data_IF_855235742069
#
_entry.id   IF_855235742069
#
_cell.length_a   1.000
_cell.length_b   1.000
_cell.length_c   1.000
_cell.angle_alpha   90.00
_cell.angle_beta   90.00
_cell.angle_gamma   90.00
#
_symmetry.space_group_name_H-M   'P 1'
#
loop_
_entity.id
_entity.type
_entity.pdbx_description
1 polymer ?
#
# COMPACT_ATOMS: atom_id res chain seq x y z
N UNK A 1 -69.21 52.11 2.27
CA UNK A 1 -69.15 51.05 1.89
C UNK A 1 -68.27 50.95 0.90
N UNK A 2 -66.91 50.75 1.08
CA UNK A 2 -66.48 51.12 2.06
C UNK A 2 -64.98 50.90 0.54
N UNK A 3 -63.82 51.31 1.13
CA UNK A 3 -62.49 50.99 1.53
C UNK A 3 -61.95 49.91 0.19
N UNK A 4 -60.69 50.29 -0.32
CA UNK A 4 -59.45 50.50 -0.46
C UNK A 4 -58.56 49.36 -0.87
N UNK A 5 -57.77 50.55 -1.89
CA UNK A 5 -56.34 49.38 -1.94
C UNK A 5 -55.66 48.27 -1.83
N UNK A 6 -55.17 47.64 -2.67
CA UNK A 6 -54.10 46.40 -2.63
C UNK A 6 -53.29 46.51 -3.81
N UNK A 7 -52.27 47.06 -4.42
CA UNK A 7 -51.16 47.14 -3.73
C UNK A 7 -50.11 45.83 -4.67
N UNK A 8 -49.64 46.20 -5.73
CA UNK A 8 -48.40 45.28 -6.32
C UNK A 8 -46.94 45.98 -5.23
N UNK A 9 -46.38 45.27 -4.91
CA UNK A 9 -44.83 45.13 -4.94
C UNK A 9 -44.28 43.94 -4.91
N UNK A 10 -42.89 43.72 -5.71
CA UNK A 10 -42.08 43.09 -5.06
C UNK A 10 -41.77 41.54 -4.87
N UNK A 11 -41.61 40.96 -6.37
CA UNK A 11 -41.06 40.20 -6.50
C UNK A 11 -39.68 40.07 -6.29
N UNK A 12 -39.42 39.26 -5.24
CA UNK A 12 -38.01 39.05 -4.69
C UNK A 12 -37.34 37.67 -5.65
N UNK A 13 -36.92 37.60 -6.75
CA UNK A 13 -36.48 36.14 -7.32
C UNK A 13 -35.49 35.84 -6.16
N UNK A 14 -35.28 34.91 -5.83
CA UNK A 14 -34.41 34.37 -5.05
C UNK A 14 -33.22 35.01 -6.17
N UNK A 15 -31.85 34.95 -5.74
CA UNK A 15 -30.86 35.07 -6.85
C UNK A 15 -30.31 33.07 -6.31
N UNK A 16 -30.26 32.82 -7.51
CA UNK A 16 -29.84 31.04 -7.21
C UNK A 16 -28.60 31.42 -7.32
N UNK A 17 -27.97 31.22 -6.17
CA UNK A 17 -26.42 31.01 -5.49
C UNK A 17 -25.87 30.07 -6.71
N UNK A 18 -24.65 30.74 -7.38
CA UNK A 18 -23.75 29.79 -8.46
C UNK A 18 -23.30 28.45 -7.59
N UNK A 19 -24.10 27.45 -7.95
CA UNK A 19 -23.27 26.15 -7.59
C UNK A 19 -21.94 26.15 -7.24
N UNK A 20 -21.29 25.47 -6.26
CA UNK A 20 -19.81 25.63 -5.91
C UNK A 20 -19.21 24.70 -7.20
N UNK A 21 -18.17 25.83 -7.47
CA UNK A 21 -17.58 25.08 -9.11
C UNK A 21 -16.52 23.63 -8.37
N UNK A 22 -17.06 22.51 -9.19
CA UNK A 22 -16.57 21.52 -8.44
C UNK A 22 -15.03 21.65 -8.31
N UNK A 23 -14.83 21.44 -6.90
CA UNK A 23 -13.80 21.44 -6.14
C UNK A 23 -13.19 20.02 -7.20
N UNK A 24 -11.45 20.60 -7.31
CA UNK A 24 -10.31 20.00 -7.99
C UNK A 24 -10.40 18.74 -6.69
N UNK A 25 -10.95 17.31 -6.77
CA UNK A 25 -10.41 16.46 -5.93
C UNK A 25 -8.98 16.31 -5.41
N UNK A 26 -8.82 17.02 -4.53
CA UNK A 26 -7.29 16.75 -3.93
C UNK A 26 -6.95 15.32 -4.16
N UNK A 27 -6.35 14.73 -5.04
CA UNK A 27 -5.64 14.00 -5.18
C UNK A 27 -4.88 13.04 -3.77
N UNK A 28 -6.13 12.52 -2.99
CA UNK A 28 -5.65 12.14 -1.66
C UNK A 28 -4.63 11.13 -1.35
N UNK A 29 -3.98 11.91 -0.31
CA UNK A 29 -2.58 11.66 -0.28
C UNK A 29 -2.16 9.80 0.21
N UNK A 30 -3.42 9.08 0.53
CA UNK A 30 -3.60 7.75 0.33
C UNK A 30 -3.72 7.10 -0.71
N UNK A 31 -3.69 7.85 -2.29
CA UNK A 31 -3.84 7.20 -3.32
C UNK A 31 -2.55 5.86 -3.94
N UNK A 32 -2.81 5.09 -3.89
CA UNK A 32 -1.68 3.96 -4.08
C UNK A 32 -0.69 4.17 -5.80
N UNK A 33 -1.45 5.48 -6.33
CA UNK A 33 -0.29 5.97 -7.93
C UNK A 33 -0.32 4.62 -8.44
N UNK A 34 -0.93 3.50 -8.71
CA UNK A 34 -0.80 2.06 -9.80
C UNK A 34 -1.63 3.00 -10.98
N UNK A 35 -0.44 2.73 -12.07
CA UNK A 35 -1.18 3.02 -13.66
C UNK A 35 -2.50 2.15 -13.49
N UNK A 36 -3.35 2.55 -14.92
CA UNK A 36 -4.61 1.94 -15.26
C UNK A 36 -4.46 0.74 -15.76
N UNK A 37 -4.83 -0.34 -15.13
CA UNK A 37 -4.89 -1.41 -15.85
C UNK A 37 -4.98 -1.33 -17.45
N UNK A 38 -4.37 -2.80 -18.12
CA UNK A 38 -4.82 -3.00 -19.67
C UNK A 38 -6.07 -3.50 -19.58
N UNK A 39 -7.11 -2.97 -20.71
CA UNK A 39 -8.20 -3.27 -20.81
C UNK A 39 -8.56 -4.92 -20.98
N UNK A 40 -7.56 -5.42 -21.62
CA UNK A 40 -7.59 -7.30 -21.41
C UNK A 40 -6.69 -7.72 -20.97
N UNK A 41 -6.50 -8.73 -20.60
CA UNK A 41 -5.39 -9.54 -19.51
C UNK A 41 -4.52 -10.10 -20.78
N UNK A 42 -3.06 -9.87 -20.52
CA UNK A 42 -1.95 -10.81 -21.81
C UNK A 42 -2.69 -12.06 -21.95
N UNK A 43 -3.02 -12.72 -22.69
CA UNK A 43 -3.59 -14.27 -23.36
C UNK A 43 -2.54 -15.27 -22.93
N UNK A 44 -3.12 -16.37 -22.30
CA UNK A 44 -2.06 -17.11 -21.62
C UNK A 44 -1.69 -18.06 -22.75
N UNK A 45 -0.27 -18.07 -22.82
CA UNK A 45 0.75 -18.61 -23.30
C UNK A 45 0.83 -17.84 -24.42
N UNK A 46 0.64 -16.43 -24.86
CA UNK A 46 0.98 -15.32 -26.14
C UNK A 46 2.71 -14.76 -25.53
N UNK A 47 3.41 -14.52 -26.77
CA UNK A 47 4.47 -13.75 -26.90
C UNK A 47 4.67 -12.78 -25.71
N UNK A 48 3.44 -12.00 -25.76
CA UNK A 48 3.26 -10.91 -24.81
C UNK A 48 3.28 -11.16 -23.53
N UNK A 49 2.77 -12.17 -22.97
CA UNK A 49 2.57 -12.61 -21.87
C UNK A 49 4.00 -13.26 -21.47
N UNK A 50 4.63 -14.16 -22.17
CA UNK A 50 5.77 -14.72 -21.96
C UNK A 50 7.30 -13.66 -21.40
N UNK A 51 6.86 -12.73 -22.74
CA UNK A 51 8.18 -11.38 -22.24
C UNK A 51 7.88 -10.42 -21.07
N UNK A 52 6.59 -10.38 -20.75
CA UNK A 52 6.25 -9.83 -19.14
C UNK A 52 6.93 -10.65 -18.66
N UNK A 53 6.35 -11.66 -18.22
CA UNK A 53 6.81 -12.90 -17.84
C UNK A 53 8.06 -12.78 -17.53
N UNK A 54 9.29 -12.87 -18.30
CA UNK A 54 10.70 -12.87 -18.23
C UNK A 54 11.43 -11.26 -18.10
N UNK A 55 10.71 -10.05 -18.27
CA UNK A 55 10.96 -9.22 -17.79
C UNK A 55 10.88 -9.03 -15.98
N UNK A 56 9.79 -9.10 -15.56
CA UNK A 56 9.45 -9.63 -14.18
C UNK A 56 10.40 -10.41 -13.75
N UNK A 57 10.41 -11.48 -14.07
CA UNK A 57 11.94 -12.40 -13.35
C UNK A 57 13.11 -11.66 -13.26
N UNK A 58 13.28 -11.39 -14.39
CA UNK A 58 15.09 -10.36 -14.91
C UNK A 58 15.13 -8.90 -13.89
N UNK A 59 13.75 -8.72 -13.31
CA UNK A 59 13.95 -7.65 -12.71
C UNK A 59 13.89 -8.05 -10.83
N UNK A 60 12.97 -9.06 -10.92
CA UNK A 60 13.31 -9.82 -9.56
C UNK A 60 14.49 -10.18 -8.70
N UNK A 61 15.13 -10.91 -10.17
CA UNK A 61 16.86 -11.58 -10.21
C UNK A 61 17.86 -9.99 -9.75
N UNK A 62 17.29 -9.27 -10.49
CA UNK A 62 18.55 -8.25 -9.99
C UNK A 62 18.04 -7.90 -8.42
N UNK A 63 16.80 -7.13 -8.14
CA UNK A 63 16.75 -6.66 -7.04
C UNK A 63 17.19 -7.53 -5.79
N UNK A 64 17.06 -9.10 -6.50
CA UNK A 64 17.39 -9.91 -5.14
C UNK A 64 19.31 -9.90 -5.14
N UNK A 65 19.20 -9.61 -6.40
CA UNK A 65 20.98 -9.73 -6.46
C UNK A 65 21.53 -8.26 -5.72
N UNK A 66 21.05 -7.54 -5.89
CA UNK A 66 21.35 -5.82 -5.24
C UNK A 66 20.98 -6.52 -3.65
N UNK A 67 20.35 -6.32 -3.42
CA UNK A 67 19.53 -6.86 -1.94
C UNK A 67 21.13 -7.74 -1.14
N UNK A 68 20.63 -9.02 -1.74
CA UNK A 68 22.55 -9.62 -1.41
C UNK A 68 23.44 -9.00 -1.52
N UNK A 69 24.17 -8.31 -2.43
CA UNK A 69 25.46 -7.39 -2.42
C UNK A 69 25.30 -6.48 -1.14
N UNK A 70 24.30 -5.91 -0.72
CA UNK A 70 24.23 -4.90 0.45
C UNK A 70 25.51 -5.57 1.81
N UNK A 71 25.27 -6.91 1.75
CA UNK A 71 25.90 -7.98 2.90
C UNK A 71 27.22 -8.02 2.85
N UNK A 72 27.77 -7.48 1.02
CA UNK A 72 29.19 -7.64 0.77
C UNK A 72 29.92 -6.33 0.69
N UNK A 73 31.51 -6.56 0.67
CA UNK A 73 32.39 -5.85 0.90
C UNK A 73 32.54 -4.97 -0.72
N UNK A 74 32.34 -3.75 -1.35
CA UNK A 74 32.30 -3.30 -2.64
C UNK A 74 33.55 -4.00 -2.84
N UNK A 75 33.57 -4.77 -4.53
CA UNK A 75 34.48 -5.51 -5.22
C UNK A 75 34.81 -3.91 -6.34
N UNK A 76 36.00 -3.87 -6.39
CA UNK A 76 36.49 -3.06 -7.81
C UNK A 76 36.36 -3.72 -8.68
N UNK A 77 35.43 -2.87 -9.79
CA UNK A 77 35.03 -3.12 -11.46
C UNK A 77 33.54 -4.30 -11.23
N UNK A 78 32.78 -3.89 -10.59
CA UNK A 78 31.13 -4.65 -10.11
C UNK A 78 30.43 -3.69 -10.96
N UNK A 79 29.82 -4.20 -11.77
CA UNK A 79 28.43 -3.95 -12.45
C UNK A 79 27.16 -3.76 -11.51
N UNK A 80 27.08 -4.44 -10.59
CA UNK A 80 26.08 -4.34 -9.65
C UNK A 80 26.36 -4.40 -8.25
N UNK A 81 25.78 -2.88 -7.96
CA UNK A 81 25.99 -2.42 -6.75
C UNK A 81 24.97 -2.62 -5.54
N UNK A 82 25.14 -3.12 -4.11
CA UNK A 82 24.38 -3.35 -2.99
C UNK A 82 22.67 -2.49 -2.92
N UNK A 83 22.09 -2.68 -1.89
CA UNK A 83 21.24 -1.39 -1.98
C UNK A 83 21.96 -0.66 -0.55
N UNK A 84 21.53 0.73 -1.15
CA UNK A 84 22.19 1.58 0.11
C UNK A 84 21.28 1.87 1.41
N UNK A 85 19.92 1.77 0.77
CA UNK A 85 18.48 2.54 1.59
C UNK A 85 17.40 1.58 1.36
N UNK A 86 16.54 1.76 1.98
CA UNK A 86 14.68 0.72 1.57
C UNK A 86 14.34 1.85 0.74
N UNK A 87 15.01 2.50 0.47
CA UNK A 87 14.18 3.88 -0.74
C UNK A 87 14.47 3.04 -1.99
N UNK A 88 15.79 2.88 -2.39
CA UNK A 88 16.15 2.29 -3.53
C UNK A 88 15.39 0.92 -3.86
N UNK A 89 15.09 0.08 -2.94
CA UNK A 89 14.77 -1.19 -2.92
C UNK A 89 13.23 -0.85 -3.20
N UNK A 90 12.65 0.24 -2.27
CA UNK A 90 11.25 0.47 -2.53
C UNK A 90 11.42 0.79 -3.89
N UNK A 91 11.85 1.70 -4.62
CA UNK A 91 11.35 1.94 -6.08
C UNK A 91 11.86 1.01 -6.77
N UNK A 92 12.42 -0.14 -6.54
CA UNK A 92 12.84 -1.28 -7.68
C UNK A 92 11.37 -1.95 -7.84
N UNK A 93 10.94 -1.97 -6.32
CA UNK A 93 9.80 -3.44 -6.81
C UNK A 93 8.92 -2.52 -6.58
N UNK A 94 8.48 -1.40 -6.12
CA UNK A 94 7.31 -0.82 -6.76
C UNK A 94 7.19 -0.23 -8.70
N UNK A 95 8.16 -0.29 -8.88
CA UNK A 95 8.57 0.11 -11.02
C UNK A 95 8.06 -2.06 -11.30
N UNK A 96 8.38 -2.79 -10.67
CA UNK A 96 7.63 -4.15 -10.97
C UNK A 96 6.36 -4.15 -10.81
N UNK A 97 6.01 -4.07 -9.50
CA UNK A 97 4.68 -3.64 -9.39
C UNK A 97 4.10 -2.99 -9.84
N UNK A 98 4.04 -1.56 -10.77
CA UNK A 98 3.52 -0.74 -12.15
C UNK A 98 3.27 -1.87 -13.20
N UNK A 99 4.56 -2.71 -13.20
CA UNK A 99 4.34 -3.54 -14.84
C UNK A 99 3.38 -4.56 -14.68
N UNK A 100 3.53 -5.31 -13.53
CA UNK A 100 2.22 -6.21 -12.90
C UNK A 100 1.29 -5.93 -13.22
N UNK A 101 0.62 -5.01 -12.68
CA UNK A 101 -0.24 -4.05 -12.59
C UNK A 101 -0.98 -3.71 -13.94
N UNK A 102 -0.12 -3.28 -14.13
CA UNK A 102 -0.59 -2.72 -16.01
C UNK A 102 -0.85 -3.29 -16.81
N UNK A 103 -0.62 -5.44 -16.63
CA UNK A 103 -0.45 -6.66 -17.17
C UNK A 103 -2.45 -6.60 -17.38
N UNK A 104 -2.94 -6.55 -16.43
CA UNK A 104 -4.27 -7.23 -16.29
C UNK A 104 -4.53 -8.54 -16.29
N UNK A 105 -3.31 -9.31 -15.77
CA UNK A 105 -3.35 -10.49 -15.87
C UNK A 105 -2.92 -11.31 -14.16
N UNK A 106 -4.21 -12.09 -13.77
CA UNK A 106 -4.18 -12.31 -12.76
C UNK A 106 -3.60 -13.28 -11.98
N UNK A 107 -3.01 -14.21 -13.09
CA UNK A 107 -2.42 -15.50 -12.79
C UNK A 107 -1.00 -15.12 -12.95
N UNK A 108 -0.42 -14.26 -13.27
CA UNK A 108 0.95 -13.18 -13.29
C UNK A 108 0.76 -12.37 -11.85
N UNK A 109 0.18 -11.88 -11.91
CA UNK A 109 -0.06 -10.94 -10.97
C UNK A 109 0.31 -11.28 -9.62
N UNK A 110 -0.70 -12.40 -9.10
CA UNK A 110 -0.95 -12.72 -8.06
C UNK A 110 0.44 -13.54 -7.45
N UNK A 111 0.84 -14.32 -7.84
CA UNK A 111 1.98 -15.27 -7.25
C UNK A 111 3.68 -13.92 -7.80
N UNK A 112 3.70 -13.46 -8.43
CA UNK A 112 4.74 -12.46 -8.38
C UNK A 112 4.68 -11.19 -7.38
N UNK A 113 3.31 -10.33 -7.21
CA UNK A 113 3.07 -9.77 -6.00
C UNK A 113 3.03 -10.32 -4.84
N UNK A 114 2.50 -11.76 -4.45
CA UNK A 114 3.21 -12.21 -3.21
C UNK A 114 4.71 -12.67 -2.66
N UNK A 115 5.07 -12.78 -3.66
CA UNK A 115 6.66 -13.22 -3.99
C UNK A 115 7.18 -11.43 -3.95
N UNK A 116 6.69 -10.44 -3.95
CA UNK A 116 7.30 -9.41 -3.49
C UNK A 116 7.06 -8.80 -2.11
N UNK A 117 6.00 -9.27 -1.65
CA UNK A 117 5.48 -8.50 -0.11
C UNK A 117 6.25 -9.58 0.46
N UNK A 118 6.55 -10.96 -0.05
CA UNK A 118 7.59 -11.49 0.70
C UNK A 118 8.98 -10.94 0.77
N UNK A 119 9.42 -10.51 -0.18
CA UNK A 119 10.79 -9.77 -0.09
C UNK A 119 10.48 -8.40 0.98
N UNK A 120 9.44 -7.83 0.71
CA UNK A 120 9.41 -6.28 1.26
C UNK A 120 9.64 -6.87 3.34
N UNK A 121 9.06 -8.68 3.64
CA UNK A 121 9.50 -8.82 5.02
C UNK A 121 10.77 -8.72 5.19
N UNK A 122 11.22 -9.41 4.18
CA UNK A 122 12.60 -9.79 4.33
C UNK A 122 13.76 -8.69 4.15
N UNK A 123 13.57 -7.50 3.31
CA UNK A 123 14.12 -6.37 3.26
C UNK A 123 14.29 -5.41 4.30
N UNK A 124 12.90 -4.81 5.22
CA UNK A 124 12.48 -3.83 5.61
C UNK A 124 13.29 -4.18 6.96
N UNK A 125 13.86 -5.19 7.65
CA UNK A 125 14.39 -5.29 8.62
C UNK A 125 16.05 -4.54 8.60
N UNK A 126 16.63 -4.91 7.59
CA UNK A 126 17.71 -4.59 6.83
C UNK A 126 18.45 -3.43 6.48
N UNK A 127 17.62 -2.45 6.71
CA UNK A 127 17.60 -1.20 6.49
C UNK A 127 17.25 -0.11 7.43
N UNK A 128 17.49 1.15 7.60
CA UNK A 128 17.03 2.00 8.38
C UNK A 128 15.84 2.11 8.11
N UNK A 129 14.66 3.18 8.84
CA UNK A 129 13.39 3.66 8.42
C UNK A 129 13.27 4.84 7.49
N UNK A 130 12.69 3.89 6.41
CA UNK A 130 12.47 4.91 5.70
C UNK A 130 10.92 5.51 5.05
N UNK A 131 10.04 6.16 5.84
CA UNK A 131 8.87 5.87 6.19
C UNK A 131 8.26 6.35 4.47
N UNK A 132 8.27 7.26 3.85
CA UNK A 132 7.94 7.82 2.81
C UNK A 132 7.90 6.88 1.60
N UNK A 133 9.12 6.35 1.34
CA UNK A 133 8.97 5.44 0.22
C UNK A 133 8.76 3.98 0.58
N UNK A 134 8.72 3.86 1.71
CA UNK A 134 7.89 2.26 2.24
C UNK A 134 6.25 2.28 2.23
N UNK A 135 6.01 3.05 2.53
CA UNK A 135 4.40 3.52 2.43
C UNK A 135 3.46 3.51 1.20
N UNK A 136 4.82 4.66 0.58
CA UNK A 136 4.08 4.47 -1.07
C UNK A 136 4.01 3.01 -1.85
N UNK A 137 5.40 1.86 -1.44
CA UNK A 137 5.63 0.81 -1.86
C UNK A 137 3.79 -0.17 -1.52
N UNK A 138 4.12 -0.01 -0.03
CA UNK A 138 2.71 -0.96 0.98
C UNK A 138 1.45 -0.08 0.31
N UNK A 139 1.47 1.30 -0.37
CA UNK A 139 0.00 1.46 -0.69
C UNK A 139 -0.70 1.01 -2.10
N UNK A 140 0.59 0.48 -2.75
CA UNK A 140 0.80 -0.19 -4.39
C UNK A 140 0.00 -1.73 -3.94
N UNK A 141 0.68 -2.44 -2.73
CA UNK A 141 0.26 -4.17 -2.59
C UNK A 141 -0.51 -4.31 -2.02
N UNK A 142 -1.40 -3.14 -1.22
CA UNK A 142 -2.66 -2.91 -0.53
C UNK A 142 -3.44 -2.81 -1.55
N UNK A 143 -3.51 -2.00 -2.30
CA UNK A 143 -4.63 -1.57 -3.45
C UNK A 143 -4.69 -2.51 -4.05
N UNK A 144 -3.65 -3.19 -4.95
CA UNK A 144 -3.56 -4.37 -5.88
C UNK A 144 -3.90 -5.78 -5.21
N UNK A 145 -3.71 -5.96 -4.09
CA UNK A 145 -4.18 -7.11 -3.23
C UNK A 145 -5.96 -7.12 -2.64
N UNK A 146 -6.16 -6.06 -2.36
CA UNK A 146 -7.65 -6.14 -2.38
C UNK A 146 -8.52 -5.83 -3.29
N UNK A 147 -8.01 -5.47 -4.57
CA UNK A 147 -8.32 -5.12 -5.67
C UNK A 147 -8.56 -6.83 -6.07
N UNK A 148 -7.43 -7.51 -6.32
CA UNK A 148 -7.60 -8.60 -6.83
C UNK A 148 -8.42 -9.73 -5.96
N UNK A 149 -9.00 -9.89 -4.54
CA UNK A 149 -9.39 -10.17 -3.76
C UNK A 149 -11.24 -9.61 -4.13
N UNK A 150 -11.34 -8.48 -4.59
CA UNK A 150 -12.25 -7.92 -4.96
C UNK A 150 -12.85 -8.67 -6.00
N UNK A 151 -12.18 -8.65 -7.30
CA UNK A 151 -12.24 -8.75 -8.75
C UNK A 151 -12.79 -7.30 -9.48
N UNK A 152 -12.56 -6.33 -8.44
CA UNK A 152 -12.28 -4.91 -9.48
C UNK A 152 -11.58 -3.89 -8.51
N UNK A 153 -11.33 -3.09 -9.50
CA UNK A 153 -10.39 -2.22 -9.00
C UNK A 153 -10.69 -1.29 -7.56
N UNK A 154 -10.09 -0.85 -6.80
CA UNK A 154 -10.66 -0.36 -5.31
C UNK A 154 -11.02 1.02 -5.16
N UNK A 155 -9.88 1.85 -6.31
CA UNK A 155 -10.47 2.77 -6.16
C UNK A 155 -11.40 3.67 -7.45
N UNK A 156 -11.64 2.80 -8.42
CA UNK A 156 -12.62 3.17 -9.68
C UNK A 156 -13.96 2.32 -9.68
N UNK A 157 -13.82 1.06 -9.08
CA UNK A 157 -14.77 0.26 -9.28
C UNK A 157 -14.62 -0.40 -10.42
N UNK A 158 -14.38 -0.73 -11.16
CA UNK A 158 -14.26 -1.22 -12.86
C UNK A 158 -13.93 -2.94 -12.46
N UNK A 159 -14.91 -3.50 -12.91
CA UNK A 159 -13.94 -4.75 -12.86
C UNK A 159 -12.67 -5.51 -13.49
N UNK A 160 -11.85 -5.55 -12.65
CA UNK A 160 -10.41 -5.74 -13.60
C UNK A 160 -10.35 -6.94 -14.74
N UNK A 161 -9.53 -6.78 -15.64
CA UNK A 161 -9.24 -7.90 -16.17
C UNK A 161 -8.97 -8.97 -15.99
N UNK A 162 -10.25 -9.90 -16.24
CA UNK A 162 -10.23 -11.44 -16.29
C UNK A 162 -10.41 -12.14 -15.35
N UNK A 163 -11.57 -11.16 -14.74
CA UNK A 163 -12.85 -11.39 -13.33
C UNK A 163 -13.80 -11.20 -14.13
N UNK A 164 -14.28 -10.97 -15.35
CA UNK A 164 -15.80 -10.89 -16.37
C UNK A 164 -16.39 -12.24 -15.73
N UNK A 165 -16.10 -13.16 -15.92
CA UNK A 165 -16.53 -14.21 -15.52
C UNK A 165 -16.84 -14.92 -14.13
N UNK A 166 -16.12 -13.73 -13.05
CA UNK A 166 -16.49 -13.88 -11.48
C UNK A 166 -15.30 -14.38 -11.05
N UNK A 167 -15.17 -14.05 -9.89
CA UNK A 167 -13.57 -14.42 -9.10
C UNK A 167 -12.99 -15.59 -9.21
N UNK A 168 -13.49 -16.47 -10.11
CA UNK A 168 -12.88 -17.67 -10.51
C UNK A 168 -10.74 -17.81 -11.28
N UNK A 169 -10.84 -16.36 -11.44
CA UNK A 169 -9.46 -16.21 -11.99
C UNK A 169 -8.55 -15.37 -10.82
N UNK A 170 -9.37 -15.07 -10.01
CA UNK A 170 -8.81 -14.48 -8.48
C UNK A 170 -7.68 -15.34 -7.65
N UNK A 171 -7.38 -14.56 -6.61
CA UNK A 171 -6.73 -15.41 -5.56
C UNK A 171 -7.23 -17.09 -5.02
N UNK A 172 -6.77 -18.18 -4.94
CA UNK A 172 -6.81 -19.24 -4.53
C UNK A 172 -7.01 -19.17 -3.04
N UNK A 173 -7.65 -20.07 -2.58
CA UNK A 173 -7.31 -19.98 -0.75
C UNK A 173 -5.98 -20.07 -0.52
N UNK A 174 -5.74 -20.96 -1.13
CA UNK A 174 -3.81 -20.86 -0.68
C UNK A 174 -3.27 -19.84 -0.81
N UNK A 175 -3.19 -19.08 -1.64
CA UNK A 175 -2.69 -17.50 -2.15
C UNK A 175 -3.29 -16.08 -1.01
N UNK A 176 -5.20 -16.85 -0.66
CA UNK A 176 -4.91 -15.76 0.21
C UNK A 176 -4.83 -16.46 1.89
N UNK A 177 -4.53 -17.37 2.18
CA UNK A 177 -3.65 -17.72 3.26
C UNK A 177 -2.61 -17.05 3.78
N UNK A 178 -1.83 -17.05 2.47
CA UNK A 178 -0.33 -16.55 2.12
C UNK A 178 -0.69 -15.23 2.27
N UNK A 179 -1.04 -14.63 1.67
CA UNK A 179 -1.61 -13.00 1.28
C UNK A 179 -1.63 -12.41 2.79
N UNK A 180 -2.41 -12.77 3.89
CA UNK A 180 -2.85 -12.94 4.95
C UNK A 180 -1.64 -12.86 5.90
N UNK A 181 -0.97 -14.18 5.71
CA UNK A 181 0.30 -14.06 6.23
C UNK A 181 1.45 -13.11 6.13
N UNK A 182 1.67 -13.00 5.09
CA UNK A 182 2.68 -11.92 4.82
C UNK A 182 1.90 -10.39 5.36
N UNK A 183 1.00 -10.28 5.07
CA UNK A 183 0.11 -8.85 5.44
C UNK A 183 0.33 -8.61 6.82
N UNK A 184 0.08 -9.73 7.71
CA UNK A 184 0.01 -9.11 9.19
C UNK A 184 1.18 -9.49 9.56
N UNK A 185 2.68 -10.34 8.57
CA UNK A 185 4.18 -10.04 9.23
C UNK A 185 4.25 -8.67 8.73
N UNK A 186 4.20 -7.92 7.98
CA UNK A 186 4.77 -6.66 7.80
C UNK A 186 4.30 -5.89 8.63
N UNK A 187 2.99 -5.56 9.03
CA UNK A 187 2.23 -4.86 9.98
C UNK A 187 3.25 -4.75 10.89
N UNK A 188 3.50 -5.53 11.68
CA UNK A 188 4.33 -6.22 13.08
C UNK A 188 5.93 -5.47 12.57
N UNK A 189 6.62 -5.89 11.75
CA UNK A 189 7.98 -5.51 11.07
C UNK A 189 7.91 -3.54 11.15
N UNK A 190 6.29 -3.25 10.38
CA UNK A 190 6.78 -2.08 10.47
C UNK A 190 6.55 -1.20 11.41
N UNK A 191 5.88 -1.84 12.31
CA UNK A 191 5.63 -1.27 13.67
C UNK A 191 7.09 -1.73 14.21
N UNK A 192 7.57 -2.60 14.00
CA UNK A 192 9.30 -2.55 14.96
C UNK A 192 10.02 -1.50 14.23
N UNK A 193 9.78 -1.58 13.03
CA UNK A 193 10.91 -0.57 12.24
C UNK A 193 10.74 0.66 12.20
N UNK A 194 9.81 1.57 12.58
CA UNK A 194 9.30 2.86 12.63
C UNK A 194 9.51 3.37 13.77
N UNK A 195 9.03 2.54 14.91
CA UNK A 195 9.27 2.65 16.38
C UNK A 195 10.87 2.97 16.75
N UNK A 196 11.91 2.71 15.57
CA UNK A 196 12.98 2.52 15.65
C UNK A 196 13.64 3.77 16.15
N UNK A 197 13.85 4.48 17.25
CA UNK A 197 14.72 5.98 17.04
C UNK A 197 16.01 6.00 16.00
N UNK A 198 15.81 6.98 15.42
CA UNK A 198 17.30 6.86 14.72
C UNK A 198 18.44 6.70 15.77
N UNK A 199 19.39 5.68 15.43
CA UNK A 199 20.64 5.84 16.22
C UNK A 199 21.21 7.25 15.94
N UNK A 200 21.07 8.49 16.11
CA UNK A 200 22.25 9.62 15.95
C UNK A 200 23.65 8.67 16.82
N UNK A 201 24.59 8.65 16.15
CA UNK A 201 25.37 8.45 16.55
C UNK A 201 25.81 9.47 17.70
N UNK A 202 25.75 8.89 18.90
CA UNK A 202 25.75 9.41 20.16
C UNK A 202 27.73 9.61 20.01
N UNK A 203 28.25 10.94 19.42
CA UNK A 203 29.79 11.09 19.64
C UNK A 203 29.83 10.72 21.21
N UNK A 204 30.82 10.03 21.20
CA UNK A 204 31.29 9.79 22.77
C UNK A 204 32.27 11.48 23.19
N UNK A 205 31.58 11.79 23.79
CA UNK A 205 32.11 12.91 24.65
C UNK A 205 31.84 12.86 25.99
N UNK A 206 32.71 12.27 26.62
CA UNK A 206 33.15 12.14 28.15
C UNK A 206 33.49 13.15 28.86
N UNK A 207 31.98 14.51 29.71
CA UNK A 207 33.14 15.65 30.55
C UNK A 207 31.51 15.40 31.84
N UNK A 208 32.24 14.42 32.50
CA UNK A 208 31.39 14.52 33.96
C UNK A 208 31.76 16.06 34.43
N UNK A 209 30.07 16.81 34.41
CA UNK A 209 29.92 17.59 35.55
C UNK A 209 28.33 17.00 36.12
N UNK A 210 28.68 16.74 37.64
CA UNK A 210 27.64 16.29 38.60
C UNK A 210 26.86 17.78 39.31
N UNK A 211 25.77 17.87 39.21
CA UNK A 211 24.87 19.14 39.84
C UNK A 211 23.46 18.13 39.66
N UNK A 212 23.50 17.92 40.93
CA UNK A 212 22.00 18.08 41.63
C UNK A 212 21.44 19.21 42.00
N UNK A 213 20.04 19.04 41.43
CA UNK A 213 18.61 19.34 42.43
C UNK A 213 17.29 19.89 41.56
N UNK A 214 16.43 18.82 41.83
CA UNK A 214 14.77 19.52 41.92
C UNK A 214 14.42 18.89 40.86
N UNK A 215 13.55 17.76 41.36
CA UNK A 215 12.31 17.27 41.06
C UNK A 215 11.09 18.33 40.61
N UNK A 216 10.23 18.72 39.85
CA UNK A 216 9.46 18.98 39.10
C UNK A 216 8.71 17.92 38.47
N UNK A 217 7.57 17.88 38.92
CA UNK A 217 6.42 17.69 38.50
C UNK A 217 6.27 16.74 36.88
N UNK A 218 7.02 15.36 36.67
CA UNK A 218 6.70 15.06 35.00
C UNK A 218 5.33 14.64 34.83
N UNK A 219 4.08 15.73 35.19
CA UNK A 219 2.92 15.76 34.16
C UNK A 219 3.60 15.04 32.83
N UNK A 220 3.18 13.85 32.56
CA UNK A 220 3.42 13.06 31.19
C UNK A 220 2.32 14.14 30.34
N UNK A 221 2.52 15.08 29.93
CA UNK A 221 2.71 15.73 28.61
C UNK A 221 2.54 14.48 27.55
N UNK A 222 1.89 13.97 26.92
CA UNK A 222 1.98 13.16 26.20
C UNK A 222 1.93 14.32 24.61
N UNK A 223 3.02 14.92 24.33
CA UNK A 223 3.40 15.93 23.21
C UNK A 223 2.34 15.14 22.75
N UNK A 224 1.41 15.49 21.73
CA UNK A 224 0.44 15.65 20.70
C UNK A 224 1.22 15.98 19.42
N UNK A 225 2.79 15.39 18.87
CA UNK A 225 3.71 15.55 18.27
C UNK A 225 3.05 14.44 17.53
N UNK A 226 2.06 14.03 17.24
CA UNK A 226 1.93 12.79 16.25
C UNK A 226 2.62 12.97 15.20
N UNK A 227 3.46 11.81 15.19
CA UNK A 227 4.42 11.69 13.53
C UNK A 227 3.21 11.59 12.42
N UNK A 228 3.97 12.49 11.60
CA UNK A 228 2.98 12.43 10.72
C UNK A 228 2.55 10.75 9.92
N UNK A 229 3.82 10.34 10.08
CA UNK A 229 3.69 8.54 10.02
C UNK A 229 3.12 7.80 10.89
N UNK A 230 3.16 8.20 11.69
CA UNK A 230 1.99 6.78 12.36
C UNK A 230 0.55 6.63 12.43
N UNK A 231 0.13 7.87 11.59
CA UNK A 231 -1.26 7.37 10.99
C UNK A 231 -0.98 6.66 10.03
N UNK A 232 0.38 6.75 8.72
CA UNK A 232 0.41 5.67 8.04
C UNK A 232 1.18 3.94 8.71
N UNK A 233 1.93 4.37 9.73
CA UNK A 233 1.51 2.64 10.45
C UNK A 233 0.39 2.15 10.43
N UNK A 234 -0.89 2.67 11.27
CA UNK A 234 -2.01 2.37 11.34
C UNK A 234 -2.82 1.51 10.13
N UNK A 235 -2.49 2.50 9.02
CA UNK A 235 -3.33 2.15 7.56
C UNK A 235 -2.78 1.00 6.70
N UNK A 236 -1.76 0.45 7.01
CA UNK A 236 -0.74 -0.35 6.74
C UNK A 236 -1.61 -1.87 6.42
N UNK A 237 -2.23 -1.92 4.92
CA UNK A 237 -2.57 -3.30 4.33
C UNK A 237 -4.29 -3.40 5.05
N UNK A 238 -4.39 -2.06 4.98
CA UNK A 238 -6.04 -1.93 5.64
C UNK A 238 -7.45 -2.45 4.96
N UNK A 239 -7.06 -2.23 3.56
CA UNK A 239 -8.33 -2.37 2.91
C UNK A 239 -8.11 -3.71 2.45
N UNK A 240 -6.77 -4.74 2.06
CA UNK A 240 -6.60 -5.99 1.86
C UNK A 240 -7.38 -6.58 2.78
N UNK A 241 -6.74 -6.13 4.49
CA UNK A 241 -6.98 -7.39 5.77
C UNK A 241 -8.35 -7.12 5.55
N UNK A 242 -9.34 -5.99 5.34
CA UNK A 242 -10.82 -5.79 5.24
C UNK A 242 -11.61 -7.09 4.41
N UNK A 243 -10.63 -6.65 3.00
CA UNK A 243 -11.48 -8.24 2.20
C UNK A 243 -11.19 -9.32 2.10
N UNK A 244 -9.87 -9.59 2.52
CA UNK A 244 -9.37 -11.01 3.40
C UNK A 244 -10.17 -11.79 4.05
N UNK A 245 -10.53 -10.82 5.37
CA UNK A 245 -11.84 -11.26 6.64
C UNK A 245 -12.86 -11.64 5.57
N UNK A 246 -13.35 -10.14 4.95
CA UNK A 246 -15.27 -10.66 3.79
C UNK A 246 -14.70 -11.92 3.24
N UNK A 247 -13.46 -12.11 2.33
CA UNK A 247 -14.28 -13.65 1.08
C UNK A 247 -13.62 -14.94 2.48
N UNK A 248 -12.63 -14.63 3.58
CA UNK A 248 -12.64 -15.97 3.85
C UNK A 248 -13.30 -16.06 5.21
N UNK A 249 -14.45 -15.44 5.73
CA UNK A 249 -15.32 -15.46 6.71
C UNK A 249 -16.27 -15.95 6.12
N UNK A 250 -17.00 -15.17 4.88
CA UNK A 250 -18.03 -15.86 3.82
C UNK A 250 -18.38 -17.08 3.34
N UNK A 251 -16.88 -17.69 3.10
CA UNK A 251 -16.63 -18.66 2.46
C UNK A 251 -16.52 -20.02 3.92
N UNK A 252 -16.05 -19.68 4.94
CA UNK A 252 -16.96 -20.70 5.60
C UNK A 252 -17.54 -20.70 6.32
N UNK A 253 -18.59 -19.90 6.18
CA UNK A 253 -20.43 -19.91 6.48
C UNK A 253 -21.14 -20.91 5.14
N UNK A 254 -20.57 -20.86 3.96
CA UNK A 254 -20.93 -21.86 3.05
C UNK A 254 -20.97 -22.94 3.45
N UNK A 255 -19.47 -23.94 3.79
CA UNK A 255 -19.31 -24.94 4.02
C UNK A 255 -19.71 -25.34 5.73
N UNK A 256 -20.10 -24.91 6.23
CA UNK A 256 -20.92 -25.54 7.16
C UNK A 256 -22.30 -25.61 6.77
N UNK A 257 -22.96 -25.53 5.85
CA UNK A 257 -23.93 -25.78 5.07
C UNK A 257 -24.47 -26.82 4.56
N UNK A 258 -23.16 -26.88 3.97
CA UNK A 258 -23.34 -28.24 2.92
C UNK A 258 -23.13 -29.79 3.74
N UNK A 259 -23.02 -29.22 5.11
CA UNK A 259 -22.94 -31.32 5.76
C UNK A 259 -24.15 -31.65 6.17
N UNK A 260 -25.33 -31.12 5.89
CA UNK A 260 -26.71 -31.64 6.34
C UNK A 260 -27.66 -31.79 4.94
N UNK A 261 -27.85 -32.73 4.27
CA UNK A 261 -28.73 -33.40 3.62
C UNK A 261 -28.40 -35.02 3.31
#
# INVERSE_FOLDING_TARGET
MDETVIQEPGGFLPQSLPSPAPSNASQSSTASNLPHPRSHPLRAGSAKEEAARRYVERRLLHISRRYTKKFQPPEQGEEVHGYESMTEAAKDLGEVIDVLWLSGTPSLQIPYLLNIALAVTTYLPSFPPAPVSTFKLLRKLDHAFASLLKGEDSETGEILPGFEAGKRGGMTRTDMVRCKSLVEATRVLIVEVMSKEPETERDADESGIDMDAMSVDRETTWDADEDPHDMDVARVYEATITQLGTVLENKTSYDAGSGSS
#
